data_IF_590058437076
#
_entry.id   IF_590058437076
#
_cell.length_a   1.000
_cell.length_b   1.000
_cell.length_c   1.000
_cell.angle_alpha   90.00
_cell.angle_beta   90.00
_cell.angle_gamma   90.00
#
_symmetry.space_group_name_H-M   'P 1'
#
loop_
_entity.id
_entity.type
_entity.pdbx_description
1 polymer ?
#
# COMPACT_ATOMS: atom_id res chain seq x y z
N UNK A 1 -10.64 -22.48 19.62
CA UNK A 1 -9.27 -22.32 18.94
C UNK A 1 -9.75 -22.25 17.39
N UNK A 2 -9.69 -21.18 16.87
CA UNK A 2 -10.35 -20.62 15.63
C UNK A 2 -8.72 -20.80 14.70
N UNK A 3 -8.55 -21.68 13.88
CA UNK A 3 -7.49 -21.65 12.88
C UNK A 3 -8.07 -20.46 11.89
N UNK A 4 -7.16 -19.08 11.67
CA UNK A 4 -8.35 -18.44 11.02
C UNK A 4 -8.39 -18.75 9.47
N UNK A 5 -9.75 -18.90 9.21
CA UNK A 5 -10.15 -19.16 7.96
C UNK A 5 -9.28 -18.40 6.95
N UNK A 6 -8.38 -19.09 6.01
CA UNK A 6 -8.13 -18.92 4.90
C UNK A 6 -8.94 -18.73 4.07
N UNK A 7 -9.64 -17.09 3.67
CA UNK A 7 -10.84 -17.25 2.92
C UNK A 7 -10.86 -17.85 1.93
N UNK A 8 -11.13 -18.84 0.91
CA UNK A 8 -11.27 -19.21 -0.30
C UNK A 8 -12.34 -18.08 -0.90
N UNK A 9 -11.34 -17.43 -2.06
CA UNK A 9 -12.78 -16.48 -3.08
C UNK A 9 -13.38 -17.61 -3.69
N UNK A 10 -14.24 -17.80 -3.32
CA UNK A 10 -15.35 -18.92 -4.57
C UNK A 10 -15.51 -17.98 -5.41
N UNK A 11 -14.65 -18.26 -6.43
CA UNK A 11 -15.34 -17.53 -8.11
C UNK A 11 -15.92 -18.27 -7.86
N UNK A 12 -17.30 -17.46 -7.98
CA UNK A 12 -18.75 -18.53 -8.15
C UNK A 12 -19.67 -17.61 -7.79
N UNK A 13 -21.10 -17.57 -7.85
CA UNK A 13 -21.91 -17.35 -7.15
C UNK A 13 -22.30 -17.42 -5.59
N UNK A 14 -22.96 -16.61 -5.33
CA UNK A 14 -23.08 -17.07 -3.42
C UNK A 14 -23.94 -18.50 -3.45
N UNK A 15 -23.47 -19.57 -2.43
CA UNK A 15 -24.14 -21.47 -2.64
C UNK A 15 -25.84 -20.38 -2.22
N UNK A 16 -26.64 -21.42 -2.86
CA UNK A 16 -28.04 -20.94 -3.20
C UNK A 16 -29.35 -21.68 -1.67
N UNK A 17 -28.50 -22.70 -1.97
CA UNK A 17 -28.57 -23.59 -0.59
C UNK A 17 -28.28 -23.78 0.63
N UNK A 18 -28.77 -24.04 1.78
CA UNK A 18 -28.06 -24.29 3.10
C UNK A 18 -27.32 -26.11 2.55
N UNK A 19 -27.36 -26.77 1.68
CA UNK A 19 -27.01 -27.82 1.65
C UNK A 19 -25.68 -27.70 0.80
N UNK A 20 -25.41 -26.74 0.10
CA UNK A 20 -24.50 -26.27 -0.54
C UNK A 20 -23.35 -25.30 -0.13
N UNK A 21 -24.05 -24.72 0.96
CA UNK A 21 -23.01 -24.24 1.95
C UNK A 21 -22.77 -25.11 2.77
N UNK A 22 -23.22 -26.45 3.37
CA UNK A 22 -22.73 -27.50 4.17
C UNK A 22 -21.80 -27.94 3.06
N UNK A 23 -22.11 -28.44 2.02
CA UNK A 23 -21.14 -28.96 1.30
C UNK A 23 -19.31 -27.95 1.07
N UNK A 24 -19.74 -27.29 0.90
CA UNK A 24 -18.62 -26.08 0.83
C UNK A 24 -18.27 -25.78 2.19
N UNK A 25 -19.07 -25.57 3.29
CA UNK A 25 -18.26 -25.88 4.50
C UNK A 25 -17.69 -27.01 5.34
N UNK A 26 -17.73 -28.47 4.79
CA UNK A 26 -17.15 -29.74 5.05
C UNK A 26 -16.13 -29.24 4.38
N UNK A 27 -14.99 -29.61 5.52
CA UNK A 27 -13.76 -28.59 5.87
C UNK A 27 -12.92 -29.85 5.17
N UNK A 28 -12.73 -29.58 3.59
CA UNK A 28 -11.35 -30.27 3.27
C UNK A 28 -10.23 -29.28 3.96
N UNK A 29 -9.58 -30.27 4.63
CA UNK A 29 -7.90 -29.61 5.25
C UNK A 29 -7.30 -28.63 4.20
N UNK A 30 -7.04 -27.68 4.56
CA UNK A 30 -6.63 -26.58 3.29
C UNK A 30 -4.99 -27.38 3.39
N UNK A 31 -4.47 -27.68 4.54
CA UNK A 31 -3.46 -28.68 4.22
C UNK A 31 -3.54 -30.39 3.39
N UNK A 32 -4.45 -30.69 3.76
CA UNK A 32 -4.42 -31.90 3.00
C UNK A 32 -3.64 -32.15 1.42
N UNK A 33 -2.87 -33.03 1.87
CA UNK A 33 -2.13 -33.20 -0.11
C UNK A 33 -2.52 -34.15 -1.22
N UNK A 34 -3.94 -34.96 -0.83
CA UNK A 34 -4.68 -35.29 -1.78
C UNK A 34 -5.18 -34.28 -2.62
N UNK A 35 -5.70 -32.64 -1.78
CA UNK A 35 -6.24 -31.44 -2.59
C UNK A 35 -5.02 -30.50 -3.70
N UNK A 36 -3.63 -31.45 -3.38
CA UNK A 36 -2.68 -31.00 -4.05
C UNK A 36 -2.47 -31.49 -5.63
N UNK A 37 -3.02 -32.90 -5.48
CA UNK A 37 -2.80 -33.93 -6.67
C UNK A 37 -3.06 -33.52 -8.01
N UNK A 38 -4.49 -32.83 -7.87
CA UNK A 38 -5.53 -32.52 -9.31
C UNK A 38 -4.63 -31.02 -10.08
N UNK A 39 -4.10 -30.59 -8.65
CA UNK A 39 -3.18 -29.21 -9.58
C UNK A 39 -2.23 -29.51 -10.62
N UNK A 40 -2.14 -28.37 -11.76
CA UNK A 40 -1.33 -27.82 -12.55
C UNK A 40 0.05 -27.37 -11.78
N UNK A 41 1.00 -27.98 -12.17
CA UNK A 41 2.61 -26.99 -11.96
C UNK A 41 2.27 -25.07 -11.70
N UNK A 42 1.14 -25.11 -12.50
CA UNK A 42 1.18 -23.56 -12.68
C UNK A 42 0.12 -23.21 -11.15
N UNK A 43 -1.06 -23.94 -11.44
CA UNK A 43 -2.03 -23.64 -9.65
C UNK A 43 -1.08 -24.10 -8.64
N UNK A 44 -0.18 -25.20 -8.60
CA UNK A 44 1.08 -25.28 -7.46
C UNK A 44 1.92 -23.81 -7.40
N UNK A 45 1.92 -23.34 -8.52
CA UNK A 45 2.90 -21.97 -8.09
C UNK A 45 1.96 -20.78 -7.35
N UNK A 46 1.09 -20.76 -8.24
CA UNK A 46 -0.28 -19.71 -8.06
C UNK A 46 -0.79 -20.13 -6.37
N UNK A 47 -1.26 -21.00 -5.64
CA UNK A 47 -1.49 -21.55 -4.69
C UNK A 47 -0.15 -20.96 -3.29
N UNK A 48 0.75 -21.82 -3.84
CA UNK A 48 2.45 -21.14 -3.21
C UNK A 48 2.56 -19.76 -2.67
N UNK A 49 2.41 -19.04 -3.37
CA UNK A 49 1.97 -17.48 -3.34
C UNK A 49 0.97 -16.74 -3.14
N UNK A 50 -0.36 -17.15 -3.35
CA UNK A 50 -1.77 -16.98 -2.71
C UNK A 50 -1.37 -17.56 -0.69
N UNK A 51 -0.79 -18.48 -0.55
CA UNK A 51 -0.59 -18.62 0.52
C UNK A 51 0.28 -17.82 1.80
N UNK A 52 1.29 -18.03 0.78
CA UNK A 52 2.61 -16.93 1.61
C UNK A 52 2.62 -15.25 1.48
N UNK A 53 1.11 -14.88 0.34
CA UNK A 53 0.89 -13.39 0.85
C UNK A 53 0.01 -13.10 2.13
N UNK A 54 -1.30 -14.46 1.62
CA UNK A 54 -1.74 -13.99 2.72
C UNK A 54 -1.41 -14.29 4.23
N UNK A 55 -0.21 -15.17 4.57
CA UNK A 55 0.33 -15.38 5.59
C UNK A 55 1.09 -14.23 6.00
N UNK A 56 1.78 -13.94 5.23
CA UNK A 56 2.38 -12.60 5.78
C UNK A 56 2.03 -11.22 5.69
N UNK A 57 0.53 -10.68 4.97
CA UNK A 57 -0.48 -10.33 5.53
C UNK A 57 -1.01 -10.28 7.02
N UNK A 58 -1.18 -11.32 6.97
CA UNK A 58 -2.14 -11.71 8.30
C UNK A 58 -1.26 -11.53 9.41
N UNK A 59 0.19 -12.29 9.58
CA UNK A 59 1.23 -12.27 10.61
C UNK A 59 1.07 -10.40 10.81
N UNK A 60 1.28 -9.36 9.62
CA UNK A 60 1.59 -8.07 9.90
C UNK A 60 0.36 -7.60 10.66
N UNK A 61 -0.96 -8.48 10.26
CA UNK A 61 -2.07 -7.47 11.49
C UNK A 61 -2.20 -8.37 12.50
N UNK A 62 -1.88 -9.51 13.18
CA UNK A 62 -2.01 -9.37 14.25
C UNK A 62 -0.44 -8.93 14.96
N UNK A 63 -0.13 -8.61 14.70
CA UNK A 63 1.00 -7.57 14.78
C UNK A 63 0.72 -6.26 15.06
N UNK A 64 -0.16 -5.77 14.34
CA UNK A 64 -0.73 -4.13 14.27
C UNK A 64 -1.71 -4.20 15.51
N UNK A 65 -2.93 -5.52 15.47
CA UNK A 65 -3.51 -5.74 16.75
C UNK A 65 -3.03 -5.70 17.63
N UNK A 66 -2.14 -6.28 17.83
CA UNK A 66 -1.29 -6.54 19.60
C UNK A 66 -0.34 -5.03 19.68
N UNK A 67 -0.25 -4.60 18.89
CA UNK A 67 0.47 -3.06 18.88
C UNK A 67 -0.55 -2.30 19.61
N UNK A 68 -1.66 -1.98 19.39
CA UNK A 68 -2.58 -1.35 19.70
C UNK A 68 -2.91 -1.72 21.13
N UNK A 69 -2.74 -2.54 21.45
CA UNK A 69 -2.81 -2.99 23.06
C UNK A 69 -2.08 -2.21 23.92
N UNK A 70 -0.76 -1.53 23.16
CA UNK A 70 0.56 -1.01 24.03
C UNK A 70 0.32 0.45 24.27
N UNK A 71 0.66 0.73 25.71
CA UNK A 71 0.95 2.08 25.88
C UNK A 71 2.02 2.59 25.27
N UNK A 72 2.92 2.13 24.95
CA UNK A 72 4.67 2.78 24.28
C UNK A 72 4.71 1.68 22.94
N UNK A 73 5.72 2.45 22.15
CA UNK A 73 6.60 1.44 21.06
C UNK A 73 7.62 0.88 22.30
N UNK A 74 7.87 1.60 23.31
CA UNK A 74 9.22 0.61 23.83
C UNK A 74 8.92 -0.37 24.38
N UNK A 75 7.33 -0.64 25.25
CA UNK A 75 6.92 -1.66 25.55
C UNK A 75 6.34 -2.50 25.07
N UNK A 76 5.64 -2.44 23.68
CA UNK A 76 6.05 -3.58 22.82
C UNK A 76 7.13 -3.75 21.93
N UNK A 77 8.08 -2.93 21.60
CA UNK A 77 9.71 -3.39 20.99
C UNK A 77 10.17 -4.58 21.95
N UNK A 78 9.88 -4.25 23.53
CA UNK A 78 10.21 -5.49 24.41
C UNK A 78 9.67 -6.26 24.40
N UNK A 79 8.09 -6.21 24.20
CA UNK A 79 7.33 -7.66 24.27
C UNK A 79 7.70 -8.29 22.94
N UNK A 80 8.15 -7.75 21.37
CA UNK A 80 8.30 -8.43 20.93
C UNK A 80 9.95 -8.76 20.75
N UNK A 81 10.52 -8.32 21.31
CA UNK A 81 12.15 -8.68 21.67
C UNK A 81 12.06 -10.69 22.57
N UNK A 82 11.25 -10.74 23.39
CA UNK A 82 10.87 -11.84 24.10
C UNK A 82 9.84 -13.20 23.77
N UNK A 83 9.38 -12.52 22.71
CA UNK A 83 8.29 -13.61 22.21
C UNK A 83 8.34 -13.80 20.37
N UNK A 84 9.21 -13.20 20.02
CA UNK A 84 9.98 -13.37 18.62
C UNK A 84 11.18 -13.70 18.55
N UNK A 85 11.72 -14.38 19.64
CA UNK A 85 12.96 -14.58 19.59
C UNK A 85 13.77 -15.15 18.73
N UNK A 86 13.21 -16.35 18.00
CA UNK A 86 13.33 -17.28 16.96
C UNK A 86 13.14 -16.36 15.43
N UNK A 87 13.94 -16.18 14.71
CA UNK A 87 14.44 -15.93 13.50
C UNK A 87 13.30 -14.07 13.40
N UNK A 88 14.34 -13.43 13.56
CA UNK A 88 14.10 -11.35 13.02
C UNK A 88 13.09 -10.93 13.75
N UNK A 89 13.52 -10.67 14.95
CA UNK A 89 12.59 -8.59 14.80
C UNK A 89 12.70 -8.01 14.41
N UNK A 90 13.45 -8.08 13.11
CA UNK A 90 13.74 -6.97 12.11
C UNK A 90 12.85 -7.43 10.87
N UNK A 91 11.90 -8.83 11.40
CA UNK A 91 10.79 -9.10 9.77
C UNK A 91 9.37 -8.86 10.33
N UNK A 92 9.43 -8.67 11.98
CA UNK A 92 8.38 -8.07 13.12
C UNK A 92 8.23 -6.61 12.14
N UNK A 93 8.95 -5.85 11.84
CA UNK A 93 9.12 -4.29 11.65
C UNK A 93 8.37 -4.27 10.03
N UNK A 94 9.30 -5.20 9.20
CA UNK A 94 8.54 -5.25 7.88
C UNK A 94 7.47 -6.05 7.77
N UNK A 95 6.77 -6.83 8.39
CA UNK A 95 5.26 -7.45 8.71
C UNK A 95 4.33 -6.15 8.82
N UNK A 96 4.45 -5.70 10.11
CA UNK A 96 4.09 -4.40 10.73
C UNK A 96 3.50 -3.33 9.52
N UNK A 97 4.41 -2.79 8.74
CA UNK A 97 4.70 -2.20 7.62
C UNK A 97 3.80 -2.61 6.48
N UNK A 98 4.28 -3.66 6.21
CA UNK A 98 3.86 -4.37 5.02
C UNK A 98 1.80 -4.58 5.16
N UNK A 99 1.75 -4.80 6.52
CA UNK A 99 0.65 -4.80 6.91
C UNK A 99 -0.44 -3.26 6.50
N UNK A 100 0.20 -2.14 7.28
CA UNK A 100 0.32 -0.79 7.28
C UNK A 100 -0.02 -0.11 5.78
N UNK A 101 0.44 -1.01 5.11
CA UNK A 101 0.81 -0.49 3.68
C UNK A 101 -0.73 -0.82 3.20
N UNK A 102 -1.00 -2.48 2.55
CA UNK A 102 -1.79 -2.93 2.47
C UNK A 102 -3.09 -3.02 3.03
N UNK A 103 -3.68 -2.04 3.89
CA UNK A 103 -5.00 -1.67 4.19
C UNK A 103 -6.05 -1.20 3.12
N UNK A 104 -7.33 -0.88 3.61
CA UNK A 104 -7.59 -0.02 2.93
C UNK A 104 -7.89 -0.34 1.46
N UNK A 105 -8.13 -1.69 0.86
CA UNK A 105 -8.32 -2.08 -0.15
C UNK A 105 -7.16 -2.20 -1.53
N UNK A 106 -5.70 -1.65 -0.91
CA UNK A 106 -4.72 -2.31 -1.86
C UNK A 106 -4.44 -3.55 -1.59
N UNK A 107 -4.50 -4.03 -2.63
CA UNK A 107 -4.48 -5.44 -2.50
C UNK A 107 -2.64 -6.05 -3.30
N UNK A 108 -2.16 -6.85 -2.80
CA UNK A 108 -0.86 -7.55 -3.49
C UNK A 108 -1.00 -8.86 -4.33
N UNK A 109 -2.29 -8.38 -4.96
CA UNK A 109 -2.18 -9.18 -5.68
C UNK A 109 -1.54 -9.10 -7.40
N UNK A 110 -0.97 -9.94 -8.04
CA UNK A 110 0.10 -9.78 -8.57
C UNK A 110 1.70 -8.98 -8.38
N UNK A 111 1.78 -8.84 -7.57
CA UNK A 111 3.00 -8.00 -6.49
C UNK A 111 3.68 -9.01 -5.42
N UNK A 112 4.77 -9.19 -5.96
CA UNK A 112 5.45 -10.29 -5.07
C UNK A 112 5.83 -9.74 -3.72
N UNK A 113 6.04 -10.56 -2.37
CA UNK A 113 5.95 -10.22 -1.39
C UNK A 113 6.93 -8.86 -1.04
N UNK A 114 8.02 -9.60 -1.58
CA UNK A 114 9.16 -8.88 -1.83
C UNK A 114 9.30 -7.43 -2.10
N UNK A 115 8.75 -7.37 -3.47
CA UNK A 115 8.11 -5.95 -3.32
C UNK A 115 7.50 -5.18 -2.53
N UNK A 116 6.35 -5.82 -1.72
CA UNK A 116 5.84 -5.45 -0.69
C UNK A 116 6.26 -4.64 -0.12
N UNK A 117 7.29 -5.61 0.93
CA UNK A 117 8.31 -5.10 1.50
C UNK A 117 8.72 -3.84 1.32
N UNK A 118 9.54 -4.14 -0.21
CA UNK A 118 9.96 -2.31 -0.59
C UNK A 118 9.03 -1.35 -0.85
N UNK A 119 8.14 -1.68 -0.75
CA UNK A 119 6.70 -0.32 -1.03
C UNK A 119 6.48 0.21 0.39
N UNK A 120 5.92 -0.53 1.12
CA UNK A 120 6.12 -0.32 2.30
C UNK A 120 7.06 -0.09 3.40
N UNK A 121 8.00 -0.02 2.77
CA UNK A 121 9.22 0.48 3.85
C UNK A 121 8.99 2.04 4.23
N UNK A 122 9.67 2.30 5.37
CA UNK A 122 9.67 3.89 5.81
C UNK A 122 10.50 4.53 4.62
N UNK A 123 11.47 4.24 4.47
CA UNK A 123 12.42 4.87 3.46
C UNK A 123 11.67 5.28 2.09
N UNK A 124 10.83 4.77 1.81
CA UNK A 124 9.59 4.75 0.59
C UNK A 124 8.79 5.54 0.65
N UNK A 125 8.07 5.95 1.77
CA UNK A 125 6.78 6.43 1.96
C UNK A 125 6.16 7.65 1.25
N UNK A 126 7.31 8.47 1.09
CA UNK A 126 6.92 9.78 -0.16
C UNK A 126 6.27 9.10 -1.48
N UNK A 127 7.20 7.86 -2.30
CA UNK A 127 6.84 7.34 -3.44
C UNK A 127 5.76 6.46 -3.29
N UNK A 128 5.75 5.44 -2.10
CA UNK A 128 5.51 4.10 -2.22
C UNK A 128 3.67 3.96 -2.72
N UNK A 129 2.94 5.04 -2.98
CA UNK A 129 1.42 5.20 -3.43
C UNK A 129 1.35 5.51 -4.58
N UNK A 130 2.58 6.28 -5.24
CA UNK A 130 3.04 6.33 -6.64
C UNK A 130 3.17 5.46 -7.74
N UNK A 131 4.57 4.92 -6.84
CA UNK A 131 4.75 3.00 -7.20
C UNK A 131 3.75 2.33 -7.20
N UNK A 132 2.63 1.78 -6.61
CA UNK A 132 1.76 1.00 -5.97
C UNK A 132 0.84 0.95 -7.28
N UNK A 133 0.44 2.36 -7.31
CA UNK A 133 -0.42 2.66 -8.60
C UNK A 133 -0.19 2.56 -10.06
N UNK A 134 1.06 2.77 -10.01
CA UNK A 134 1.94 2.06 -11.65
C UNK A 134 2.02 0.89 -11.57
N UNK A 135 2.22 0.00 -10.77
CA UNK A 135 2.15 -1.43 -10.94
C UNK A 135 1.15 -2.54 -10.13
N UNK A 136 -0.07 -1.20 -9.79
CA UNK A 136 -1.27 -2.60 -9.67
C UNK A 136 -1.73 -3.00 -11.24
N UNK A 137 -2.44 -3.94 -10.84
CA UNK A 137 -2.72 -5.01 -12.33
C UNK A 137 -1.43 -5.31 -12.99
N UNK A 138 -0.51 -4.82 -12.67
CA UNK A 138 0.98 -5.29 -14.22
C UNK A 138 1.75 -6.41 -13.47
N UNK A 139 2.04 -7.29 -13.70
CA UNK A 139 2.66 -8.60 -13.81
C UNK A 139 4.17 -7.95 -13.91
N UNK A 140 4.64 -7.23 -13.28
CA UNK A 140 6.07 -6.94 -12.69
C UNK A 140 6.66 -7.64 -12.44
N UNK A 141 8.38 -8.06 -12.41
CA UNK A 141 9.04 -8.93 -12.34
C UNK A 141 9.83 -7.75 -10.72
N UNK A 142 10.37 -8.64 -9.51
CA UNK A 142 11.00 -7.64 -8.89
C UNK A 142 11.98 -6.80 -9.25
N UNK A 143 12.86 -6.86 -9.86
CA UNK A 143 13.85 -6.41 -10.67
C UNK A 143 13.42 -4.84 -10.95
N UNK A 144 12.00 -5.45 -12.16
CA UNK A 144 11.61 -3.91 -13.00
C UNK A 144 10.45 -3.31 -11.88
N UNK A 145 10.54 -3.77 -10.63
CA UNK A 145 10.24 -2.41 -9.65
C UNK A 145 10.87 -2.32 -8.97
N UNK A 146 12.03 -3.04 -8.45
CA UNK A 146 13.22 -1.88 -8.10
C UNK A 146 13.52 -1.06 -8.58
N UNK A 147 13.77 -0.80 -10.41
CA UNK A 147 14.04 0.23 -11.12
C UNK A 147 13.23 0.94 -11.05
N UNK A 148 11.96 0.84 -11.23
CA UNK A 148 10.33 1.50 -10.77
C UNK A 148 11.01 2.83 -9.62
N UNK A 149 10.94 1.87 -8.41
CA UNK A 149 11.38 2.43 -7.17
C UNK A 149 12.40 3.39 -7.37
N UNK A 150 13.83 3.08 -7.59
CA UNK A 150 14.87 3.63 -8.04
C UNK A 150 14.71 5.00 -8.86
N UNK A 151 13.91 5.07 -9.77
CA UNK A 151 13.24 6.18 -10.66
C UNK A 151 12.47 7.01 -9.90
N UNK A 152 11.92 6.73 -9.17
CA UNK A 152 11.33 8.05 -8.57
C UNK A 152 11.91 8.29 -7.38
N UNK A 153 13.31 7.49 -6.42
CA UNK A 153 13.44 8.02 -5.82
C UNK A 153 14.75 9.21 -6.34
N UNK A 154 15.50 9.17 -7.44
CA UNK A 154 16.38 9.92 -8.26
C UNK A 154 15.16 11.01 -8.99
N UNK A 155 14.14 10.97 -8.95
CA UNK A 155 13.31 12.18 -9.56
C UNK A 155 13.06 12.78 -7.86
N UNK A 156 12.53 12.23 -6.96
CA UNK A 156 12.85 13.07 -5.62
C UNK A 156 14.22 13.87 -5.18
N UNK A 157 14.98 13.09 -5.51
CA UNK A 157 16.53 13.54 -5.28
C UNK A 157 16.93 14.79 -6.24
N UNK A 158 16.49 14.79 -7.22
CA UNK A 158 16.38 16.17 -8.09
C UNK A 158 15.80 16.91 -7.96
N UNK A 159 14.50 16.70 -7.59
CA UNK A 159 13.71 17.44 -6.69
C UNK A 159 14.39 18.18 -4.83
N UNK A 160 14.87 17.84 -4.31
CA UNK A 160 15.47 17.77 -3.11
C UNK A 160 16.93 18.65 -3.35
N UNK A 161 17.74 18.51 -4.63
CA UNK A 161 18.63 19.40 -4.82
C UNK A 161 18.74 20.75 -4.90
N UNK A 162 17.33 21.40 -4.89
CA UNK A 162 17.34 22.67 -5.17
C UNK A 162 16.30 23.26 -4.72
N UNK A 163 15.67 23.49 -3.33
CA UNK A 163 14.27 24.08 -2.53
C UNK A 163 14.90 24.63 -1.65
N UNK A 164 15.41 25.91 -1.39
CA UNK A 164 15.51 26.49 -0.39
C UNK A 164 14.13 26.81 0.38
N UNK A 165 14.54 26.98 1.75
CA UNK A 165 13.31 27.18 3.00
C UNK A 165 12.53 28.12 2.22
N UNK A 166 13.21 29.40 1.82
CA UNK A 166 12.27 30.64 1.19
C UNK A 166 11.28 29.87 -0.18
N UNK A 167 11.60 28.94 -0.63
CA UNK A 167 10.66 28.27 -1.89
C UNK A 167 9.51 27.83 -1.76
N UNK A 168 9.61 27.14 -0.35
CA UNK A 168 8.43 26.58 0.44
C UNK A 168 7.51 27.72 1.01
N UNK A 169 7.88 28.47 1.44
CA UNK A 169 7.50 29.91 2.27
C UNK A 169 6.45 30.38 1.24
N UNK A 170 7.13 31.03 0.04
CA UNK A 170 6.97 32.07 -1.20
C UNK A 170 5.72 30.76 -1.93
N UNK A 171 6.18 29.72 -2.11
CA UNK A 171 5.00 28.96 -2.61
C UNK A 171 3.64 28.53 -1.96
N UNK A 172 3.66 28.89 -0.63
CA UNK A 172 2.28 29.15 0.38
C UNK A 172 1.55 30.12 0.23
N UNK A 173 2.41 31.46 0.28
CA UNK A 173 1.85 32.69 0.18
C UNK A 173 1.39 32.67 -1.04
N UNK A 174 2.16 32.29 -2.41
CA UNK A 174 1.41 32.44 -3.82
C UNK A 174 0.14 31.68 -3.77
N UNK A 175 0.05 30.34 -3.43
CA UNK A 175 -1.33 29.25 -3.08
C UNK A 175 -2.05 30.04 -2.57
N UNK A 176 -2.38 30.94 -0.89
CA UNK A 176 -2.82 30.85 -0.62
C UNK A 176 -3.33 32.60 -1.16
N UNK A 177 -2.53 33.34 -1.88
CA UNK A 177 -3.11 34.48 -2.64
C UNK A 177 -3.77 34.57 -3.87
N UNK A 178 -3.35 32.87 -4.65
CA UNK A 178 -3.95 32.48 -5.87
C UNK A 178 -5.25 32.01 -5.36
N UNK A 179 -5.67 31.30 -4.41
CA UNK A 179 -7.02 30.64 -3.63
C UNK A 179 -7.98 31.84 -3.35
N UNK A 180 -7.59 33.23 -2.89
CA UNK A 180 -8.39 34.49 -2.36
C UNK A 180 -8.38 35.33 -3.23
N UNK A 181 -7.92 35.46 -4.50
CA UNK A 181 -8.44 35.71 -6.30
C UNK A 181 -8.97 35.03 -7.28
N UNK A 182 -9.15 33.68 -7.00
CA UNK A 182 -10.35 33.15 -7.34
C UNK A 182 -11.35 32.64 -6.72
N UNK A 183 -11.36 32.60 -5.34
CA UNK A 183 -12.62 32.59 -4.48
C UNK A 183 -13.44 33.63 -4.54
N UNK A 184 -12.48 34.58 -3.51
CA UNK A 184 -13.33 35.82 -3.70
C UNK A 184 -13.33 37.30 -4.67
N UNK A 185 -12.56 37.37 -5.23
CA UNK A 185 -11.95 38.15 -5.96
C UNK A 185 -13.22 37.72 -7.64
N UNK A 186 -12.83 36.63 -8.12
CA UNK A 186 -13.03 36.39 -9.16
C UNK A 186 -14.28 35.59 -9.34
N UNK A 187 -15.12 35.41 -8.11
CA UNK A 187 -16.29 34.95 -7.65
C UNK A 187 -17.68 35.18 -9.05
N UNK A 188 -17.81 34.00 -9.65
CA UNK A 188 -18.91 34.06 -10.87
C UNK A 188 -18.32 34.75 -12.07
N UNK A 189 -17.03 34.84 -12.12
CA UNK A 189 -16.29 35.59 -13.53
C UNK A 189 -15.93 34.33 -14.50
N UNK A 190 -15.82 34.73 -15.41
CA UNK A 190 -15.42 33.40 -16.80
C UNK A 190 -14.12 33.31 -16.82
N UNK A 191 -14.10 31.68 -17.05
CA UNK A 191 -12.41 31.73 -17.28
C UNK A 191 -11.51 32.66 -18.32
N UNK A 192 -12.29 33.22 -19.28
CA UNK A 192 -11.56 33.93 -20.33
C UNK A 192 -11.22 35.55 -19.73
N UNK A 193 -12.07 35.52 -18.91
CA UNK A 193 -12.26 37.21 -18.20
C UNK A 193 -11.05 37.01 -17.07
N UNK A 194 -11.03 36.28 -16.78
CA UNK A 194 -9.79 36.22 -15.25
C UNK A 194 -8.36 35.71 -16.00
N UNK A 195 -8.43 35.33 -17.23
CA UNK A 195 -7.23 34.63 -17.79
C UNK A 195 -6.42 35.78 -18.39
N UNK A 196 -7.82 36.65 -19.45
CA UNK A 196 -7.36 37.85 -19.41
C UNK A 196 -6.62 39.17 -18.81
N UNK A 197 -7.35 39.13 -17.47
CA UNK A 197 -6.68 40.18 -15.80
C UNK A 197 -5.88 39.77 -15.08
N UNK A 198 -5.64 38.79 -15.41
CA UNK A 198 -3.68 38.19 -14.92
C UNK A 198 -3.21 37.97 -15.83
N UNK A 199 -3.17 38.47 -16.97
CA UNK A 199 -2.00 38.24 -17.84
C UNK A 199 -1.56 39.45 -18.28
N UNK A 200 -2.86 40.33 -18.00
CA UNK A 200 -2.28 42.09 -18.35
C UNK A 200 -1.75 42.45 -17.10
N UNK A 201 -2.06 41.77 -15.76
CA UNK A 201 -1.56 42.31 -14.49
C UNK A 201 -0.29 41.88 -14.31
N UNK A 202 0.29 40.60 -15.10
CA UNK A 202 1.89 40.23 -14.65
C UNK A 202 2.60 41.05 -15.95
N UNK A 203 2.17 41.45 -17.24
CA UNK A 203 3.32 42.59 -17.77
C UNK A 203 3.14 43.99 -17.23
N UNK A 204 2.45 44.23 -15.97
CA UNK A 204 2.54 45.32 -15.41
C UNK A 204 3.64 45.40 -14.43
N UNK A 205 4.21 44.11 -13.40
CA UNK A 205 5.07 44.20 -12.66
C UNK A 205 6.42 44.49 -13.44
N UNK A 206 6.78 45.07 -12.79
CA UNK A 206 8.66 45.92 -13.17
C UNK A 206 9.60 44.97 -11.98
#
# INVERSE_FOLDING_TARGET
MAIGKIARRVSGDLPSSTQEYIANSETINPFDSMALKGLTLDDLVIRYKEIEQQSQLFKGQILLEARERFQSNIEFGEWLSVNFTELNSSNTGKLINLAKFFQEGRSLDGIPVSAGYLLSAPSNKDIAIKVYNDIKEKKFKLDEIKDIIARYKNKTIAHKGNTNVFEREVSKDVFEFSTYLLNDIFEGKSKSFIKSVLSESLLRIK
#
